data_IF_047277411329
#
_entry.id   IF_047277411329
#
_cell.length_a   1.000
_cell.length_b   1.000
_cell.length_c   1.000
_cell.angle_alpha   90.00
_cell.angle_beta   90.00
_cell.angle_gamma   90.00
#
_symmetry.space_group_name_H-M   'P 1'
#
loop_
_entity.id
_entity.type
_entity.pdbx_description
1 polymer ?
#
# COMPACT_ATOMS: atom_id res chain seq x y z
N UNK A 1 16.58 0.20 -20.73
CA UNK A 1 16.08 0.08 -19.45
C UNK A 1 14.85 -0.08 -19.08
N UNK A 2 13.93 -0.11 -19.12
CA UNK A 2 12.51 -0.47 -19.48
C UNK A 2 11.90 0.22 -17.94
N UNK A 3 10.93 0.71 -17.03
CA UNK A 3 10.77 1.52 -16.52
C UNK A 3 10.10 -0.05 -14.94
N UNK A 4 10.90 0.27 -14.18
CA UNK A 4 10.25 -0.86 -12.98
C UNK A 4 9.25 -0.20 -12.12
N UNK A 5 8.22 -1.57 -11.66
CA UNK A 5 7.00 -1.25 -10.79
C UNK A 5 8.04 -1.10 -9.55
N UNK A 6 7.63 -0.15 -8.85
CA UNK A 6 8.34 -0.22 -7.27
C UNK A 6 6.88 0.44 -6.44
N UNK A 7 6.86 -0.41 -5.17
CA UNK A 7 6.06 0.12 -3.93
C UNK A 7 6.78 0.71 -2.93
N UNK A 8 6.29 1.82 -2.60
CA UNK A 8 6.45 2.73 -2.02
C UNK A 8 5.89 2.52 -0.86
N UNK A 9 6.08 1.47 0.12
CA UNK A 9 5.46 1.20 1.52
C UNK A 9 5.16 2.10 2.64
N UNK A 10 5.77 2.79 2.94
CA UNK A 10 5.88 3.96 3.95
C UNK A 10 4.97 5.12 3.64
N UNK A 11 4.18 5.28 2.61
CA UNK A 11 3.60 6.01 1.81
C UNK A 11 2.06 5.35 1.69
N UNK A 12 1.91 4.17 2.51
CA UNK A 12 0.56 3.50 2.10
C UNK A 12 -0.06 3.94 3.51
N UNK A 13 -1.61 3.95 2.87
CA UNK A 13 -2.66 4.77 3.43
C UNK A 13 -3.53 3.99 4.10
N UNK A 14 -3.29 2.30 3.87
CA UNK A 14 -4.13 1.34 4.81
C UNK A 14 -5.54 1.58 4.28
N UNK A 15 -5.80 2.14 2.72
CA UNK A 15 -7.02 1.62 1.70
C UNK A 15 -7.37 0.44 1.36
N UNK A 16 -6.51 -0.52 1.08
CA UNK A 16 -6.71 -2.24 0.33
C UNK A 16 -7.06 -2.01 -0.52
N UNK A 17 -6.87 -0.32 -1.28
CA UNK A 17 -7.48 -0.53 -2.93
C UNK A 17 -6.19 -1.53 -3.90
N UNK A 18 -4.98 -1.21 -3.46
CA UNK A 18 -3.94 -2.15 -4.52
C UNK A 18 -4.73 -3.86 -4.26
N UNK A 19 -4.64 -4.27 -3.13
CA UNK A 19 -5.25 -5.73 -3.50
C UNK A 19 -6.59 -5.78 -3.65
N UNK A 20 -7.87 -5.16 -3.69
CA UNK A 20 -9.09 -5.63 -4.24
C UNK A 20 -8.80 -5.17 -5.79
N UNK A 21 -8.32 -4.33 -6.45
CA UNK A 21 -8.23 -3.48 -7.50
C UNK A 21 -6.90 -3.95 -8.59
N UNK A 22 -6.36 -4.51 -8.22
CA UNK A 22 -5.14 -5.19 -8.64
C UNK A 22 -5.77 -6.24 -9.97
N UNK A 23 -6.02 -6.00 -11.33
CA UNK A 23 -6.36 -6.99 -12.06
C UNK A 23 -5.92 -8.39 -12.65
N UNK A 24 -4.27 -8.61 -11.93
CA UNK A 24 -3.80 -9.58 -12.14
C UNK A 24 -3.55 -10.21 -10.81
N UNK A 25 -4.18 -9.82 -9.65
CA UNK A 25 -3.97 -10.07 -7.99
C UNK A 25 -2.39 -10.12 -8.03
N UNK A 26 -1.74 -9.81 -8.10
CA UNK A 26 -0.46 -9.18 -8.44
C UNK A 26 0.40 -8.83 -6.73
N UNK A 27 -0.61 -8.30 -6.40
CA UNK A 27 -0.81 -7.31 -4.95
C UNK A 27 -1.16 -8.17 -3.89
N UNK A 28 -0.26 -8.43 -2.63
CA UNK A 28 -0.77 -8.87 -1.27
C UNK A 28 -1.00 -7.55 -0.50
N UNK A 29 -1.79 -7.24 0.26
CA UNK A 29 -1.69 -6.01 1.48
C UNK A 29 -1.60 -7.15 2.65
N UNK A 30 -0.72 -6.92 3.34
CA UNK A 30 -0.50 -7.40 5.42
C UNK A 30 -0.63 -6.09 5.79
N UNK A 31 -0.75 -6.22 7.41
CA UNK A 31 -0.60 -5.29 8.03
C UNK A 31 1.18 -4.94 8.11
N UNK A 32 1.59 -3.97 8.33
CA UNK A 32 2.64 -3.26 8.91
C UNK A 32 2.79 -3.58 10.18
N UNK A 33 4.17 -3.32 10.95
CA UNK A 33 4.43 -3.38 12.24
C UNK A 33 3.36 -2.30 13.18
N UNK A 34 2.94 -2.64 14.32
CA UNK A 34 2.00 -1.86 14.83
C UNK A 34 2.53 0.11 14.74
N UNK A 35 1.73 0.58 14.68
CA UNK A 35 1.85 2.03 14.86
C UNK A 35 2.53 2.76 13.62
N UNK A 36 2.27 1.72 12.41
CA UNK A 36 2.62 2.05 10.80
C UNK A 36 1.18 2.86 10.28
N UNK A 37 1.36 3.22 9.09
CA UNK A 37 0.29 4.18 8.57
C UNK A 37 -0.54 5.58 9.04
N UNK A 38 -0.77 5.89 8.54
CA UNK A 38 -1.63 7.68 7.97
C UNK A 38 -2.21 8.29 10.00
N UNK A 39 -1.96 8.88 10.31
CA UNK A 39 -2.74 9.64 11.41
C UNK A 39 -3.07 10.43 10.77
N UNK A 40 -5.06 10.33 11.43
CA UNK A 40 -6.12 10.97 10.73
C UNK A 40 -6.75 11.83 12.30
N UNK A 41 -6.08 11.75 13.32
CA UNK A 41 -6.64 13.10 13.98
C UNK A 41 -5.84 14.01 13.53
N UNK A 42 -5.15 14.61 12.61
CA UNK A 42 -5.15 16.11 12.01
C UNK A 42 -5.96 16.09 10.62
N UNK A 43 -6.83 14.89 10.27
CA UNK A 43 -7.82 15.02 8.52
C UNK A 43 -9.25 15.47 9.45
#
# INVERSE_FOLDING_TARGET
AGPRFVINAQNCVHCKTCDVKDPNGNITWVPPEGGGGPNYEAM
#
